data_IF_928204456595
#
_entry.id   IF_928204456595
#
_cell.length_a   1.000
_cell.length_b   1.000
_cell.length_c   1.000
_cell.angle_alpha   90.00
_cell.angle_beta   90.00
_cell.angle_gamma   90.00
#
_symmetry.space_group_name_H-M   'P 1'
#
loop_
_entity.id
_entity.type
_entity.pdbx_description
1 polymer ?
#
# COMPACT_ATOMS: atom_id res chain seq x y z
N UNK A 1 -24.23 44.83 67.05
CA UNK A 1 -23.96 45.01 67.37
C UNK A 1 -22.17 43.55 67.00
N UNK A 2 -21.47 44.36 66.22
CA UNK A 2 -20.31 44.06 67.15
C UNK A 2 -19.66 42.80 67.42
N UNK A 3 -18.65 42.03 66.66
CA UNK A 3 -17.48 42.67 66.49
C UNK A 3 -16.54 41.25 65.86
N UNK A 4 -15.98 41.68 64.77
CA UNK A 4 -14.16 41.63 64.67
C UNK A 4 -13.61 40.44 64.98
N UNK A 5 -13.00 40.53 63.69
CA UNK A 5 -11.84 39.91 63.15
C UNK A 5 -10.52 39.04 63.57
N UNK A 6 -10.52 38.00 63.08
CA UNK A 6 -8.70 37.64 63.51
C UNK A 6 -8.73 37.06 62.08
N UNK A 7 -7.30 37.58 61.33
CA UNK A 7 -6.46 37.04 60.54
C UNK A 7 -5.35 35.96 61.06
N UNK A 8 -5.31 35.01 60.48
CA UNK A 8 -4.61 33.98 60.85
C UNK A 8 -3.53 33.46 58.86
N UNK A 9 -2.49 33.86 59.06
CA UNK A 9 -1.79 33.00 57.22
C UNK A 9 -1.05 32.59 58.46
N UNK A 10 -0.82 31.40 57.61
CA UNK A 10 -0.02 30.17 57.69
C UNK A 10 0.44 29.87 55.62
N UNK A 11 1.79 30.23 56.46
CA UNK A 11 2.40 29.81 55.10
C UNK A 11 2.59 28.54 54.83
N UNK A 12 2.51 28.21 53.65
CA UNK A 12 2.51 26.57 53.18
C UNK A 12 3.51 26.78 51.97
N UNK A 13 4.84 26.48 52.42
CA UNK A 13 6.18 26.12 52.12
C UNK A 13 5.91 24.56 50.83
N UNK A 14 5.99 25.56 49.41
CA UNK A 14 5.35 24.65 48.09
C UNK A 14 6.77 23.43 48.67
N UNK A 15 6.71 21.87 48.54
CA UNK A 15 7.79 20.67 48.19
C UNK A 15 7.32 20.49 46.89
N UNK A 16 8.57 20.61 46.04
CA UNK A 16 8.57 20.46 44.42
C UNK A 16 9.16 19.10 44.59
N UNK A 17 8.00 17.75 44.77
CA UNK A 17 8.64 16.27 44.15
C UNK A 17 8.54 16.80 42.83
N UNK A 18 9.99 16.74 42.00
CA UNK A 18 10.07 15.85 40.78
C UNK A 18 9.60 14.72 40.92
N UNK A 19 8.34 14.55 39.74
CA UNK A 19 8.24 12.79 39.85
C UNK A 19 8.60 12.86 38.12
N UNK A 20 9.95 12.03 38.13
CA UNK A 20 10.62 11.67 37.00
C UNK A 20 9.73 10.42 36.40
N UNK A 21 8.78 10.91 35.58
CA UNK A 21 8.26 9.60 35.45
C UNK A 21 8.82 8.71 34.14
N UNK A 22 9.47 7.70 35.08
CA UNK A 22 10.38 6.23 34.33
C UNK A 22 9.02 5.57 33.45
N UNK A 23 8.94 6.31 31.85
CA UNK A 23 7.60 5.42 30.98
C UNK A 23 8.65 4.27 31.37
N UNK A 24 7.76 3.21 31.80
CA UNK A 24 8.67 1.68 31.70
C UNK A 24 7.59 1.27 30.25
N UNK A 25 8.40 1.18 29.38
CA UNK A 25 7.90 0.40 28.27
C UNK A 25 7.31 -0.86 28.70
N UNK A 26 6.67 -1.59 28.97
CA UNK A 26 5.98 -2.51 29.47
C UNK A 26 6.11 -3.33 27.83
N UNK A 27 6.83 -4.85 27.84
CA UNK A 27 7.10 -5.61 26.87
C UNK A 27 5.30 -5.57 26.48
N UNK A 28 4.67 -5.45 25.46
CA UNK A 28 3.60 -5.83 25.13
C UNK A 28 3.54 -7.10 25.25
N UNK A 29 2.51 -7.77 26.24
CA UNK A 29 2.26 -9.28 26.23
C UNK A 29 1.65 -9.50 25.23
N UNK A 30 1.83 -10.72 23.97
CA UNK A 30 0.69 -10.79 23.12
C UNK A 30 -0.10 -11.79 24.26
N UNK A 31 -1.58 -11.32 23.60
CA UNK A 31 -2.37 -11.76 24.31
C UNK A 31 -2.72 -13.41 23.55
N UNK A 32 -2.24 -14.10 24.59
CA UNK A 32 -1.88 -15.85 24.35
C UNK A 32 -3.17 -16.40 23.46
N UNK A 33 -3.59 -15.67 22.48
CA UNK A 33 -4.62 -16.05 21.74
C UNK A 33 -3.92 -15.27 19.76
N UNK A 34 -2.90 -14.67 20.39
CA UNK A 34 -2.44 -13.67 19.18
C UNK A 34 -1.17 -15.04 18.25
N UNK A 35 -1.83 -15.44 17.22
CA UNK A 35 -0.65 -16.36 16.00
C UNK A 35 0.18 -14.96 15.26
N UNK A 36 1.19 -15.20 15.32
CA UNK A 36 2.19 -14.64 14.42
C UNK A 36 3.19 -15.65 13.91
N UNK A 37 4.31 -15.01 13.85
CA UNK A 37 5.73 -15.52 13.17
C UNK A 37 6.52 -15.63 14.32
N UNK A 38 6.52 -16.89 14.53
CA UNK A 38 7.56 -17.88 15.34
C UNK A 38 6.46 -18.24 16.67
N UNK A 39 5.13 -18.35 16.45
CA UNK A 39 4.39 -18.75 17.29
C UNK A 39 4.48 -20.33 17.53
N UNK A 40 4.13 -21.20 18.06
CA UNK A 40 4.06 -22.35 18.10
C UNK A 40 2.46 -22.59 17.13
N UNK A 41 3.13 -23.64 16.15
CA UNK A 41 1.46 -23.69 15.11
C UNK A 41 0.19 -24.40 15.97
N UNK A 42 -1.01 -23.53 15.73
CA UNK A 42 -2.28 -24.54 16.64
C UNK A 42 -2.34 -25.98 16.00
N UNK A 43 -2.61 -27.19 16.56
CA UNK A 43 -3.35 -28.21 15.77
C UNK A 43 -4.45 -28.09 15.13
N UNK A 44 -4.38 -28.98 14.15
CA UNK A 44 -5.14 -28.89 13.16
C UNK A 44 -6.61 -30.21 13.55
N UNK A 45 -7.65 -29.68 14.03
CA UNK A 45 -8.92 -30.52 14.24
C UNK A 45 -9.77 -30.26 13.18
N UNK A 46 -9.66 -30.95 11.77
CA UNK A 46 -10.43 -30.87 10.72
C UNK A 46 -11.51 -31.99 10.78
N UNK A 47 -12.66 -31.44 10.47
CA UNK A 47 -13.64 -32.34 10.25
C UNK A 47 -13.57 -33.48 9.25
N UNK A 48 -13.12 -33.35 7.82
CA UNK A 48 -13.18 -34.01 6.64
C UNK A 48 -11.88 -33.30 5.85
N UNK A 49 -11.21 -34.87 5.56
CA UNK A 49 -10.35 -35.03 4.76
C UNK A 49 -10.40 -35.32 3.47
N UNK A 50 -11.03 -34.67 2.47
CA UNK A 50 -11.60 -34.89 1.22
C UNK A 50 -10.07 -35.52 0.10
N UNK A 51 -9.09 -34.71 -0.24
CA UNK A 51 -8.05 -35.49 -0.87
C UNK A 51 -7.31 -35.87 0.10
N UNK A 52 -6.14 -36.90 -0.12
CA UNK A 52 -4.82 -37.24 0.38
C UNK A 52 -3.78 -36.67 -0.01
N UNK A 53 -3.54 -36.36 -1.18
CA UNK A 53 -2.26 -36.18 -2.43
C UNK A 53 -2.25 -37.75 -3.27
N UNK A 54 -3.42 -38.51 -3.45
CA UNK A 54 -3.56 -39.75 -4.09
C UNK A 54 -2.72 -40.43 -3.04
N UNK A 55 -3.37 -40.76 -1.72
CA UNK A 55 -2.91 -41.43 -1.17
C UNK A 55 -1.66 -41.59 -0.22
N UNK A 56 -0.92 -40.40 -0.87
CA UNK A 56 0.45 -39.91 -0.17
C UNK A 56 0.48 -39.41 0.98
N UNK A 57 -0.01 -38.73 1.48
CA UNK A 57 -0.46 -38.11 2.72
C UNK A 57 -1.25 -38.88 3.76
N UNK A 58 -1.43 -38.39 5.42
CA UNK A 58 -2.49 -38.89 6.05
C UNK A 58 -2.59 -37.73 6.60
N UNK A 59 -3.95 -38.03 7.17
CA UNK A 59 -4.79 -36.80 8.45
C UNK A 59 -3.84 -36.29 9.10
N UNK A 60 -3.46 -34.60 9.49
CA UNK A 60 -2.35 -34.09 10.48
C UNK A 60 -3.06 -33.67 11.42
N UNK A 61 -2.88 -33.82 12.95
CA UNK A 61 -3.56 -33.10 14.04
C UNK A 61 -2.65 -32.53 14.38
N UNK A 62 -1.60 -33.21 14.55
CA UNK A 62 -0.40 -32.29 15.13
C UNK A 62 1.18 -32.48 14.02
N UNK A 63 1.73 -31.37 14.30
CA UNK A 63 2.86 -31.10 13.43
C UNK A 63 4.07 -32.16 13.73
N UNK A 64 4.49 -32.94 12.95
CA UNK A 64 6.14 -33.74 13.00
C UNK A 64 6.84 -32.87 13.02
N UNK A 65 7.84 -32.71 14.12
CA UNK A 65 9.31 -32.75 13.83
C UNK A 65 10.18 -33.06 12.63
N UNK A 66 10.95 -32.04 12.20
CA UNK A 66 11.53 -32.07 11.18
C UNK A 66 11.29 -32.62 9.99
N UNK A 67 9.53 -32.14 9.98
CA UNK A 67 8.48 -31.75 8.44
C UNK A 67 8.51 -30.63 8.21
N UNK A 68 7.90 -30.00 7.37
CA UNK A 68 7.49 -28.56 6.92
C UNK A 68 6.15 -28.87 6.63
N UNK A 69 4.87 -28.07 6.70
CA UNK A 69 3.51 -28.11 6.41
C UNK A 69 2.97 -26.51 5.85
N UNK A 70 2.03 -26.50 5.29
CA UNK A 70 1.37 -25.18 4.70
C UNK A 70 -0.16 -25.75 4.93
N UNK A 71 -0.37 -25.06 5.86
CA UNK A 71 -1.76 -24.70 6.06
C UNK A 71 -2.81 -23.39 5.34
N UNK A 72 -3.56 -23.33 4.05
CA UNK A 72 -3.81 -22.54 3.65
C UNK A 72 -5.11 -22.68 3.62
N UNK A 73 -6.19 -21.41 3.22
CA UNK A 73 -7.32 -21.45 3.78
C UNK A 73 -8.02 -20.74 2.28
N UNK A 74 -9.35 -21.42 1.65
CA UNK A 74 -10.22 -21.05 0.74
C UNK A 74 -11.78 -21.48 0.87
N UNK A 75 -12.00 -21.26 -0.27
CA UNK A 75 -13.59 -21.32 -0.69
C UNK A 75 -13.82 -21.30 -1.98
N UNK A 76 -14.99 -22.05 -2.38
CA UNK A 76 -14.93 -22.75 -3.80
C UNK A 76 -15.60 -21.45 -4.22
N UNK A 77 -16.04 -20.37 -4.16
CA UNK A 77 -16.94 -18.68 -4.64
C UNK A 77 -15.10 -17.85 -4.69
N UNK A 78 -14.35 -18.43 -4.02
CA UNK A 78 -13.14 -17.54 -3.80
C UNK A 78 -12.34 -17.47 -4.92
N UNK A 79 -12.67 -16.70 -6.49
CA UNK A 79 -11.95 -16.47 -7.69
C UNK A 79 -10.11 -16.61 -7.64
N UNK A 80 -9.37 -16.05 -6.65
CA UNK A 80 -7.87 -16.10 -6.62
C UNK A 80 -7.76 -17.14 -6.01
N UNK A 81 -8.40 -18.06 -4.81
CA UNK A 81 -8.15 -19.91 -4.65
C UNK A 81 -8.15 -20.27 -5.37
N UNK A 82 -8.98 -20.25 -6.32
CA UNK A 82 -9.65 -21.43 -7.77
C UNK A 82 -8.17 -20.78 -8.31
N UNK A 83 -7.62 -19.75 -8.78
CA UNK A 83 -5.94 -19.34 -9.46
C UNK A 83 -4.92 -19.88 -9.13
N UNK A 84 -4.81 -19.70 -7.64
CA UNK A 84 -3.48 -20.52 -6.98
C UNK A 84 -3.39 -22.43 -7.02
N UNK A 85 -4.54 -22.51 -7.19
CA UNK A 85 -5.02 -24.18 -6.83
C UNK A 85 -3.98 -24.79 -7.84
N UNK A 86 -3.56 -24.45 -9.37
CA UNK A 86 -2.85 -25.43 -10.16
C UNK A 86 -0.95 -24.75 -9.79
N UNK A 87 -0.99 -24.04 -8.54
CA UNK A 87 0.29 -24.03 -8.15
C UNK A 87 0.82 -24.12 -7.15
N UNK A 88 -0.06 -23.91 -6.28
CA UNK A 88 -0.23 -25.57 -4.81
C UNK A 88 -0.43 -26.74 -5.62
N UNK A 89 -0.65 -27.08 -6.43
CA UNK A 89 -0.21 -28.77 -6.54
C UNK A 89 0.80 -28.07 -7.31
N UNK A 90 1.55 -27.62 -7.84
CA UNK A 90 3.01 -27.45 -8.43
C UNK A 90 3.88 -27.46 -7.26
N UNK A 91 4.43 -27.18 -6.64
CA UNK A 91 4.39 -26.94 -5.10
C UNK A 91 5.25 -28.19 -4.64
N UNK A 92 3.74 -28.66 -4.18
CA UNK A 92 3.53 -29.64 -3.06
C UNK A 92 4.14 -31.03 -4.12
N UNK A 93 3.86 -31.25 -5.43
CA UNK A 93 4.82 -31.92 -6.31
C UNK A 93 6.11 -31.94 -6.39
N UNK A 94 6.47 -30.71 -6.27
CA UNK A 94 8.06 -30.28 -6.55
C UNK A 94 8.57 -30.35 -4.84
N UNK A 95 8.16 -30.49 -3.96
CA UNK A 95 8.94 -30.31 -2.41
C UNK A 95 7.96 -32.03 -1.55
N UNK A 96 7.45 -32.87 -2.51
CA UNK A 96 6.70 -34.10 -1.97
C UNK A 96 8.20 -35.25 -1.45
N UNK A 97 8.93 -35.12 -1.94
CA UNK A 97 9.92 -35.42 -1.60
C UNK A 97 11.08 -35.14 -0.07
N UNK A 98 10.69 -33.77 -0.09
CA UNK A 98 11.22 -33.02 0.94
C UNK A 98 10.77 -33.08 2.30
N UNK A 99 9.75 -33.45 2.45
CA UNK A 99 8.39 -33.77 3.57
C UNK A 99 7.86 -32.61 3.79
N UNK A 100 7.33 -31.91 2.88
CA UNK A 100 6.58 -30.79 2.84
C UNK A 100 4.82 -31.20 2.40
N UNK A 101 4.32 -31.31 3.55
CA UNK A 101 2.62 -31.56 2.89
C UNK A 101 1.88 -30.31 2.76
N UNK A 102 0.98 -29.69 2.00
CA UNK A 102 0.08 -28.58 2.03
C UNK A 102 -1.16 -29.34 2.26
N UNK A 103 -1.75 -28.48 3.00
CA UNK A 103 -3.17 -28.73 3.73
C UNK A 103 -4.02 -27.81 3.20
N UNK A 104 -4.74 -28.00 2.00
CA UNK A 104 -6.09 -26.07 2.32
C UNK A 104 -7.50 -26.92 2.69
N UNK A 105 -7.40 -25.89 3.53
CA UNK A 105 -8.62 -25.99 4.35
C UNK A 105 -9.90 -24.83 4.47
N UNK A 106 -11.28 -25.67 4.14
CA UNK A 106 -12.20 -24.59 3.18
C UNK A 106 -13.34 -24.53 4.91
N UNK A 107 -14.08 -23.34 5.05
CA UNK A 107 -14.87 -23.39 6.08
C UNK A 107 -16.42 -23.71 5.85
N UNK A 108 -16.45 -24.09 4.26
CA UNK A 108 -17.94 -24.67 3.44
C UNK A 108 -18.02 -26.10 3.87
N UNK A 109 -19.40 -26.25 3.98
CA UNK A 109 -19.69 -27.80 3.95
C UNK A 109 -18.82 -29.04 2.57
N UNK A 110 -18.74 -30.43 3.59
CA UNK A 110 -18.78 -31.24 2.66
C UNK A 110 -19.03 -31.35 1.18
N UNK A 111 -20.45 -31.07 1.04
CA UNK A 111 -20.94 -31.04 -0.08
C UNK A 111 -20.63 -29.77 -1.31
N UNK A 112 -20.62 -28.92 -0.69
CA UNK A 112 -20.12 -27.81 -1.49
C UNK A 112 -18.66 -27.87 -2.27
N UNK A 113 -17.97 -28.18 -1.05
CA UNK A 113 -16.45 -28.33 -1.66
C UNK A 113 -16.50 -29.97 -3.04
N UNK A 114 -17.42 -30.87 -2.64
CA UNK A 114 -17.14 -31.88 -3.60
C UNK A 114 -17.78 -31.57 -4.77
N UNK A 115 -19.11 -30.48 -4.67
CA UNK A 115 -19.52 -30.08 -5.84
C UNK A 115 -18.85 -29.17 -6.54
N UNK A 116 -17.76 -28.81 -6.37
CA UNK A 116 -16.53 -27.82 -6.70
C UNK A 116 -15.99 -28.61 -7.49
N UNK A 117 -15.59 -29.40 -6.39
CA UNK A 117 -14.11 -30.82 -6.82
C UNK A 117 -15.01 -31.44 -8.61
N UNK A 118 -16.18 -32.07 -8.58
CA UNK A 118 -16.71 -32.63 -9.66
C UNK A 118 -16.72 -31.39 -11.05
N UNK A 119 -16.60 -30.38 -10.76
CA UNK A 119 -16.87 -29.08 -12.12
C UNK A 119 -15.48 -29.37 -12.57
N UNK A 120 -15.51 -29.06 -14.16
CA UNK A 120 -14.20 -28.68 -14.83
C UNK A 120 -13.50 -27.33 -14.53
N UNK A 121 -12.63 -27.05 -14.63
CA UNK A 121 -11.34 -25.87 -14.46
C UNK A 121 -11.18 -25.54 -15.86
N UNK A 122 -11.74 -24.77 -17.09
CA UNK A 122 -11.67 -24.69 -17.85
C UNK A 122 -10.24 -23.63 -18.28
N UNK A 123 -9.64 -22.88 -17.39
CA UNK A 123 -8.58 -23.05 -17.77
C UNK A 123 -7.14 -24.06 -17.81
N UNK A 124 -7.69 -24.84 -17.23
CA UNK A 124 -6.47 -26.21 -17.05
C UNK A 124 -7.27 -27.22 -17.92
N UNK A 125 -8.11 -27.49 -18.69
CA UNK A 125 -9.36 -28.42 -19.33
C UNK A 125 -9.36 -30.06 -18.03
N UNK A 126 -9.01 -29.98 -17.04
CA UNK A 126 -9.31 -30.66 -16.10
C UNK A 126 -10.22 -30.61 -14.70
N UNK A 127 -10.90 -31.63 -14.03
CA UNK A 127 -11.87 -31.61 -13.15
C UNK A 127 -10.64 -30.58 -11.89
N UNK A 128 -11.70 -29.95 -11.10
CA UNK A 128 -11.17 -29.30 -9.79
C UNK A 128 -10.59 -30.97 -8.88
N UNK A 129 -11.22 -31.77 -8.79
CA UNK A 129 -10.71 -32.88 -8.38
C UNK A 129 -8.93 -33.13 -8.87
N UNK A 130 -9.31 -33.33 -9.88
CA UNK A 130 -7.69 -33.59 -10.82
C UNK A 130 -6.81 -32.48 -10.39
N UNK A 131 -7.00 -31.39 -10.91
CA UNK A 131 -6.03 -29.97 -10.70
C UNK A 131 -5.46 -29.92 -9.08
N UNK A 132 -6.35 -30.11 -7.63
CA UNK A 132 -6.11 -30.61 -6.58
C UNK A 132 -5.51 -31.71 -5.92
N UNK A 133 -5.16 -32.73 -6.98
CA UNK A 133 -5.21 -34.24 -6.31
C UNK A 133 -3.97 -34.12 -5.72
N UNK A 134 -2.93 -33.45 -6.05
CA UNK A 134 -1.25 -33.58 -5.68
C UNK A 134 -1.44 -33.19 -4.03
N UNK A 135 -2.50 -32.66 -3.33
CA UNK A 135 -1.91 -32.13 -2.02
C UNK A 135 -3.09 -32.88 -1.34
N UNK A 136 -3.04 -32.50 0.08
CA UNK A 136 -4.33 -32.97 1.02
C UNK A 136 -5.03 -31.30 0.72
N UNK A 137 -6.43 -32.05 0.64
CA UNK A 137 -7.84 -30.81 0.41
C UNK A 137 -8.66 -31.19 1.44
N UNK A 138 -9.30 -30.44 2.41
CA UNK A 138 -10.29 -30.75 3.56
C UNK A 138 -11.33 -29.77 3.76
N UNK A 139 -12.45 -30.36 4.28
CA UNK A 139 -13.11 -28.76 4.88
C UNK A 139 -13.48 -29.23 6.17
N UNK A 140 -13.82 -27.73 7.20
CA UNK A 140 -13.69 -27.86 8.49
C UNK A 140 -14.93 -26.72 9.10
N UNK A 141 -16.40 -27.53 8.18
CA UNK A 141 -17.37 -26.35 8.59
C UNK A 141 -17.50 -25.56 10.17
N UNK A 142 -16.94 -26.53 11.22
CA UNK A 142 -17.36 -25.44 12.40
C UNK A 142 -16.47 -24.54 12.82
N UNK A 143 -15.56 -24.88 11.96
CA UNK A 143 -14.56 -23.19 11.57
C UNK A 143 -13.72 -23.54 12.92
N UNK A 144 -12.93 -24.57 13.08
CA UNK A 144 -12.57 -24.41 14.62
C UNK A 144 -10.92 -23.79 13.70
N UNK A 145 -10.57 -24.88 12.94
CA UNK A 145 -8.86 -24.32 12.52
C UNK A 145 -9.09 -22.90 11.56
N UNK A 146 -10.13 -22.00 11.05
CA UNK A 146 -9.98 -20.88 11.04
C UNK A 146 -10.04 -20.33 11.98
N UNK A 147 -10.51 -20.12 13.21
CA UNK A 147 -10.67 -19.34 13.83
C UNK A 147 -8.99 -19.48 14.99
N UNK A 148 -8.98 -20.41 15.02
CA UNK A 148 -7.38 -20.73 15.56
C UNK A 148 -5.76 -20.44 14.69
N UNK A 149 -6.42 -20.36 13.21
CA UNK A 149 -5.28 -19.83 12.11
C UNK A 149 -5.62 -18.30 11.66
N UNK A 150 -6.83 -17.94 11.54
CA UNK A 150 -6.91 -17.04 10.14
C UNK A 150 -7.38 -15.52 11.47
N UNK A 151 -8.62 -16.24 12.10
CA UNK A 151 -8.81 -15.16 13.36
C UNK A 151 -7.41 -14.77 14.51
N UNK A 152 -7.22 -15.62 14.81
CA UNK A 152 -5.96 -15.17 16.01
C UNK A 152 -4.73 -14.83 15.19
N UNK A 153 -4.47 -14.71 13.66
CA UNK A 153 -3.38 -14.12 13.07
C UNK A 153 -3.82 -13.24 12.70
N UNK A 154 -5.33 -12.35 12.79
CA UNK A 154 -6.34 -11.47 12.17
C UNK A 154 -6.16 -11.02 10.68
N UNK A 155 -6.14 -12.19 9.97
CA UNK A 155 -5.83 -12.33 8.87
C UNK A 155 -7.50 -12.29 7.94
N UNK A 156 -7.32 -11.07 7.58
CA UNK A 156 -9.00 -10.63 7.23
C UNK A 156 -9.48 -11.25 5.35
N UNK A 157 -9.01 -11.64 4.99
CA UNK A 157 -8.67 -12.41 3.37
C UNK A 157 -8.42 -13.77 3.17
N UNK A 158 -9.28 -14.40 2.31
CA UNK A 158 -8.47 -15.42 1.30
C UNK A 158 -8.50 -15.46 -0.04
N UNK A 159 -6.96 -16.32 -0.60
CA UNK A 159 -6.27 -17.05 0.20
C UNK A 159 -5.44 -16.85 0.86
N UNK A 160 -5.04 -17.04 2.13
CA UNK A 160 -3.99 -16.81 2.82
C UNK A 160 -3.43 -18.68 3.83
N UNK A 161 -1.70 -18.45 3.31
CA UNK A 161 -0.91 -19.48 3.41
C UNK A 161 -0.24 -19.28 4.86
N UNK A 162 -0.03 -20.52 5.71
CA UNK A 162 0.89 -20.49 6.58
C UNK A 162 1.97 -21.38 6.54
N UNK A 163 3.49 -21.00 6.77
CA UNK A 163 4.32 -22.12 6.38
C UNK A 163 4.81 -22.24 7.97
N UNK A 164 4.45 -23.67 8.20
CA UNK A 164 5.03 -24.53 9.66
C UNK A 164 6.09 -25.07 9.37
N UNK A 165 7.28 -24.80 10.04
CA UNK A 165 8.49 -24.82 9.87
C UNK A 165 9.08 -25.99 10.79
N UNK A 166 9.88 -27.10 10.56
CA UNK A 166 10.50 -28.18 10.88
C UNK A 166 10.17 -27.98 12.72
N UNK A 167 10.08 -27.30 13.24
CA UNK A 167 10.09 -27.05 14.48
C UNK A 167 8.72 -26.86 15.34
N UNK A 168 7.29 -27.34 14.22
CA UNK A 168 6.15 -26.86 14.51
C UNK A 168 5.75 -25.61 14.64
N UNK A 169 6.32 -24.27 14.45
CA UNK A 169 6.51 -22.94 14.31
C UNK A 169 6.51 -22.59 12.89
N UNK A 170 5.12 -20.99 13.21
CA UNK A 170 4.96 -20.26 12.06
C UNK A 170 5.95 -19.72 11.70
N UNK A 171 6.70 -20.39 10.16
CA UNK A 171 7.71 -19.24 9.84
C UNK A 171 7.05 -18.22 8.97
N UNK A 172 6.18 -18.38 7.81
CA UNK A 172 5.72 -17.36 7.25
C UNK A 172 3.87 -17.37 6.93
N UNK A 173 3.75 -15.96 7.24
CA UNK A 173 2.42 -16.05 6.41
C UNK A 173 1.89 -14.86 5.45
N UNK A 174 1.08 -15.46 4.49
CA UNK A 174 0.95 -14.10 3.29
C UNK A 174 -0.40 -15.34 1.99
N UNK A 175 0.03 -14.12 1.13
CA UNK A 175 -0.84 -14.81 -0.05
C UNK A 175 -0.24 -16.47 -0.58
N UNK A 176 -0.67 -17.37 -1.00
CA UNK A 176 -0.07 -18.53 -1.53
C UNK A 176 1.01 -18.13 -2.97
N UNK A 177 0.35 -17.12 -3.74
CA UNK A 177 1.62 -17.29 -5.04
C UNK A 177 2.55 -16.48 -4.22
N UNK A 178 3.02 -15.86 -3.35
CA UNK A 178 4.13 -15.31 -2.76
C UNK A 178 4.65 -16.47 -2.05
N UNK A 179 4.37 -17.92 -1.91
CA UNK A 179 5.23 -18.16 -1.17
C UNK A 179 6.34 -19.03 -1.58
N UNK A 180 6.34 -19.39 -3.01
CA UNK A 180 7.99 -19.98 -3.67
C UNK A 180 9.40 -19.58 -2.83
N UNK A 181 9.40 -18.59 -2.57
CA UNK A 181 10.61 -18.19 -1.32
C UNK A 181 10.88 -18.75 -0.35
N UNK A 182 10.20 -17.95 0.60
CA UNK A 182 9.99 -18.47 1.62
C UNK A 182 9.76 -20.04 2.32
N UNK A 183 9.33 -20.43 1.51
CA UNK A 183 9.07 -22.20 1.48
C UNK A 183 9.80 -22.48 1.34
N UNK A 184 10.95 -22.76 0.05
CA UNK A 184 12.36 -22.91 -0.56
C UNK A 184 13.28 -22.96 0.95
N UNK A 185 13.90 -21.49 1.09
CA UNK A 185 14.44 -21.28 2.58
C UNK A 185 13.78 -22.28 3.61
N UNK A 186 12.25 -22.28 3.75
CA UNK A 186 12.03 -23.04 5.15
C UNK A 186 12.94 -24.43 4.83
N UNK A 187 12.20 -25.15 3.76
CA UNK A 187 12.96 -26.83 3.37
C UNK A 187 14.43 -26.56 3.58
N UNK A 188 15.31 -25.69 3.04
CA UNK A 188 16.55 -25.67 2.98
C UNK A 188 17.77 -25.44 3.84
N UNK A 189 16.67 -25.02 5.45
CA UNK A 189 17.09 -24.23 6.83
C UNK A 189 17.46 -23.31 6.67
N UNK A 190 17.77 -22.73 5.54
CA UNK A 190 18.16 -21.20 5.01
C UNK A 190 17.26 -20.02 5.79
N UNK A 191 16.25 -20.14 6.13
CA UNK A 191 15.09 -19.31 6.45
C UNK A 191 15.33 -18.03 7.53
N UNK A 192 15.49 -17.20 7.98
CA UNK A 192 15.53 -16.21 8.74
C UNK A 192 14.11 -15.46 9.50
N UNK A 193 13.67 -16.67 10.32
CA UNK A 193 12.29 -15.73 10.79
C UNK A 193 12.66 -14.36 11.29
N UNK A 194 13.35 -14.12 12.35
CA UNK A 194 13.77 -13.21 13.30
C UNK A 194 13.50 -11.81 12.51
N UNK A 195 14.50 -11.90 11.18
CA UNK A 195 14.57 -10.54 10.23
C UNK A 195 13.22 -10.72 9.55
N UNK A 196 12.28 -11.61 8.93
CA UNK A 196 10.93 -11.53 8.16
C UNK A 196 10.07 -11.36 9.10
N UNK A 197 10.12 -11.68 10.77
CA UNK A 197 9.10 -10.92 11.74
C UNK A 197 9.25 -9.35 11.96
N UNK A 198 10.46 -8.52 11.77
CA UNK A 198 11.02 -7.51 11.63
C UNK A 198 10.31 -6.51 10.90
N UNK A 199 10.21 -7.21 9.64
CA UNK A 199 9.76 -6.98 8.34
C UNK A 199 8.48 -6.55 8.22
N UNK A 200 7.69 -8.07 8.85
CA UNK A 200 6.38 -7.73 8.59
C UNK A 200 5.94 -6.63 9.69
N UNK A 201 6.69 -6.63 10.89
CA UNK A 201 6.23 -5.60 11.86
C UNK A 201 6.79 -4.22 11.60
N UNK A 202 7.48 -4.09 10.37
CA UNK A 202 8.23 -2.32 9.94
C UNK A 202 6.67 -2.20 8.66
N UNK A 203 6.65 -3.36 8.01
CA UNK A 203 5.31 -2.95 7.06
C UNK A 203 3.86 -2.50 7.63
N UNK A 204 3.66 -3.49 8.48
CA UNK A 204 2.15 -3.39 9.48
C UNK A 204 1.96 -1.47 10.13
N UNK A 205 3.78 -1.42 10.43
CA UNK A 205 3.37 -0.15 11.15
C UNK A 205 3.43 0.95 10.10
N UNK A 206 3.86 0.68 9.05
CA UNK A 206 3.90 1.94 7.66
C UNK A 206 2.37 1.73 7.39
N UNK A 207 2.28 0.18 6.74
CA UNK A 207 0.33 0.66 6.63
C UNK A 207 -0.36 1.58 7.50
N UNK A 208 -0.40 1.49 8.63
CA UNK A 208 -0.84 2.28 9.80
C UNK A 208 -0.79 3.38 10.04
N UNK A 209 0.47 3.59 9.61
CA UNK A 209 0.80 5.18 9.51
C UNK A 209 0.23 6.17 8.60
N UNK A 210 0.48 5.06 7.07
CA UNK A 210 -0.52 5.59 6.05
C UNK A 210 -1.63 5.93 5.85
N UNK A 211 -2.46 4.88 6.66
CA UNK A 211 -3.82 4.86 6.71
C UNK A 211 -4.15 6.14 7.81
N UNK A 212 -3.72 6.69 8.87
CA UNK A 212 -3.80 7.80 9.56
C UNK A 212 -3.22 8.99 9.09
N UNK A 213 -2.66 8.92 7.81
CA UNK A 213 -1.91 10.33 7.00
C UNK A 213 -3.34 10.51 6.00
N UNK A 214 -3.65 9.65 5.42
CA UNK A 214 -4.63 9.82 4.83
C UNK A 214 -6.37 10.04 5.58
N UNK A 215 -6.11 9.73 6.60
CA UNK A 215 -7.59 9.94 7.19
C UNK A 215 -7.46 12.05 7.43
N UNK A 216 -6.19 12.10 8.35
CA UNK A 216 -5.60 13.49 8.58
C UNK A 216 -5.47 14.40 7.66
N UNK A 217 -4.76 14.11 6.14
CA UNK A 217 -5.33 14.77 5.03
C UNK A 217 -6.55 14.96 4.77
N UNK A 218 -7.85 13.67 4.38
CA UNK A 218 -9.04 13.98 3.90
C UNK A 218 -9.90 14.83 5.00
N UNK A 219 -9.58 14.63 6.34
CA UNK A 219 -10.15 16.16 7.11
C UNK A 219 -9.61 17.18 7.39
N UNK A 220 -8.27 17.76 6.13
CA UNK A 220 -7.94 19.07 6.23
C UNK A 220 -6.85 19.07 7.51
N UNK A 221 -6.57 18.24 8.52
CA UNK A 221 -5.15 18.34 9.02
C UNK A 221 -3.89 18.10 9.27
N UNK A 222 -3.62 18.90 8.16
CA UNK A 222 -2.54 18.72 7.46
C UNK A 222 -1.00 19.11 8.55
N UNK A 223 -1.24 19.91 9.56
CA UNK A 223 -0.25 20.06 10.61
C UNK A 223 0.43 18.87 11.05
N UNK A 224 -0.94 17.76 11.50
CA UNK A 224 -0.85 16.59 12.39
C UNK A 224 -0.71 15.99 11.18
N UNK A 225 -0.80 15.66 10.00
CA UNK A 225 -0.01 15.13 8.87
C UNK A 225 1.64 14.54 8.92
N UNK A 226 1.62 16.60 8.75
CA UNK A 226 3.22 16.80 8.41
C UNK A 226 3.95 16.64 9.68
N UNK A 227 3.54 16.47 10.55
CA UNK A 227 3.93 16.07 11.99
C UNK A 227 4.43 14.78 12.35
N UNK A 228 3.51 13.92 11.69
CA UNK A 228 3.54 12.65 11.71
C UNK A 228 4.76 11.80 10.24
N UNK A 229 4.58 12.44 9.29
CA UNK A 229 5.70 12.18 8.37
C UNK A 229 7.07 12.08 8.90
N UNK A 230 6.94 13.49 9.59
CA UNK A 230 8.41 13.78 10.23
C UNK A 230 8.83 12.95 11.20
N UNK A 231 8.07 12.56 12.32
CA UNK A 231 8.24 11.50 13.54
C UNK A 231 8.69 10.25 12.83
N UNK A 232 7.75 9.91 11.53
CA UNK A 232 8.05 8.36 11.13
C UNK A 232 9.36 8.71 10.34
N UNK A 233 9.89 9.64 9.80
CA UNK A 233 10.90 10.28 8.81
C UNK A 233 11.97 9.87 10.20
N UNK A 234 12.07 10.39 10.89
CA UNK A 234 13.19 10.33 12.10
C UNK A 234 13.68 8.62 12.64
N UNK A 235 12.45 8.30 12.51
CA UNK A 235 12.37 6.75 12.71
C UNK A 235 13.08 6.05 11.84
N UNK A 236 13.36 6.31 10.77
CA UNK A 236 13.62 5.52 9.75
C UNK A 236 14.97 4.99 9.69
N UNK A 237 15.39 3.68 9.41
CA UNK A 237 16.65 3.38 9.46
C UNK A 237 17.25 3.30 8.40
N UNK A 238 16.81 3.14 6.80
CA UNK A 238 17.20 3.24 5.62
C UNK A 238 17.20 4.45 5.22
N UNK A 239 17.72 4.63 4.25
CA UNK A 239 17.91 6.11 3.16
C UNK A 239 16.92 6.45 2.36
N UNK A 240 16.53 4.63 2.12
CA UNK A 240 14.92 4.54 1.08
C UNK A 240 13.96 5.33 2.03
N UNK A 241 13.68 4.75 3.14
CA UNK A 241 13.04 5.17 4.15
C UNK A 241 12.63 6.75 4.31
N UNK A 242 14.05 7.17 4.64
CA UNK A 242 13.73 8.27 4.50
C UNK A 242 13.87 9.15 4.10
N UNK A 243 13.81 9.08 2.59
CA UNK A 243 13.51 9.56 1.50
C UNK A 243 11.92 9.73 1.26
N UNK A 244 11.39 8.42 0.86
CA UNK A 244 10.16 8.55 1.07
C UNK A 244 9.20 9.01 2.38
N UNK A 245 9.99 8.84 3.52
CA UNK A 245 9.01 9.88 4.38
C UNK A 245 9.21 11.68 4.29
N UNK A 246 10.40 11.89 3.71
CA UNK A 246 10.40 13.34 2.93
C UNK A 246 9.86 13.78 2.53
N UNK A 247 9.42 12.93 0.72
CA UNK A 247 8.91 12.66 -0.33
C UNK A 247 7.09 12.98 0.49
N UNK A 248 6.46 12.37 1.54
CA UNK A 248 5.73 12.42 1.83
C UNK A 248 5.43 13.71 2.59
N UNK A 249 5.94 13.95 3.71
CA UNK A 249 5.83 15.54 4.14
C UNK A 249 6.04 16.91 3.39
N UNK A 250 6.66 16.72 2.15
CA UNK A 250 6.55 17.77 1.39
C UNK A 250 5.22 17.72 0.25
N UNK A 251 4.80 16.30 0.20
CA UNK A 251 3.67 16.10 -0.63
C UNK A 251 2.62 16.79 0.12
N UNK A 252 2.40 16.98 1.48
CA UNK A 252 1.43 17.49 2.31
C UNK A 252 1.54 18.83 2.55
N UNK A 253 2.69 19.44 2.72
CA UNK A 253 2.77 20.75 2.78
C UNK A 253 2.30 21.49 1.68
N UNK A 254 2.58 21.05 0.26
CA UNK A 254 2.16 21.63 -0.82
C UNK A 254 0.76 21.32 -0.87
N UNK A 255 0.37 20.29 -0.57
CA UNK A 255 -1.57 19.49 -0.74
C UNK A 255 -2.21 21.02 0.64
N UNK A 256 -1.17 21.27 1.25
CA UNK A 256 -1.87 21.84 2.98
C UNK A 256 -1.56 23.68 2.29
N UNK A 257 -0.99 23.83 1.10
CA UNK A 257 -0.43 25.39 0.75
C UNK A 257 0.66 25.89 1.86
N UNK A 258 1.38 25.10 2.14
CA UNK A 258 2.33 25.71 3.65
C UNK A 258 3.90 25.30 2.47
N UNK A 259 4.15 26.20 1.55
CA UNK A 259 5.41 25.76 1.24
C UNK A 259 6.25 26.68 1.46
N UNK A 260 7.48 26.86 2.51
CA UNK A 260 8.61 27.25 2.75
C UNK A 260 9.63 26.78 1.96
N UNK A 261 11.20 27.83 2.48
CA UNK A 261 12.21 27.46 1.56
C UNK A 261 12.71 25.77 1.22
N UNK A 262 12.30 25.19 2.31
CA UNK A 262 12.95 23.85 2.56
C UNK A 262 12.05 23.48 1.28
N UNK A 263 10.72 23.41 1.41
CA UNK A 263 9.69 22.95 0.10
C UNK A 263 10.25 23.07 -0.82
N UNK A 264 10.24 24.47 -1.13
CA UNK A 264 10.66 24.70 -2.54
C UNK A 264 11.66 24.22 -3.14
N UNK A 265 13.24 24.23 -1.84
CA UNK A 265 14.27 23.85 -2.27
C UNK A 265 13.90 22.27 -3.02
N UNK A 266 13.09 21.57 -1.83
CA UNK A 266 12.97 20.64 -2.28
C UNK A 266 12.12 19.93 -3.97
N UNK A 267 10.92 20.83 -4.30
CA UNK A 267 10.26 20.75 -5.02
C UNK A 267 11.33 21.07 -6.27
N UNK A 268 12.24 21.95 -6.42
CA UNK A 268 13.14 22.43 -7.62
C UNK A 268 14.14 21.64 -7.83
N UNK A 269 14.77 21.07 -6.66
CA UNK A 269 15.44 19.67 -7.22
C UNK A 269 14.94 18.59 -7.73
N UNK A 270 14.02 18.43 -7.44
CA UNK A 270 13.02 17.34 -7.87
C UNK A 270 12.69 17.00 -9.01
N UNK A 271 12.33 18.05 -9.29
CA UNK A 271 12.27 19.17 -11.35
C UNK A 271 13.28 19.28 -12.16
N UNK A 272 14.52 19.32 -11.34
CA UNK A 272 15.59 19.16 -11.97
C UNK A 272 16.08 17.47 -12.28
N UNK A 273 15.50 16.61 -11.43
CA UNK A 273 16.16 15.57 -11.41
C UNK A 273 14.88 14.73 -12.27
N UNK A 274 14.03 15.43 -12.35
CA UNK A 274 12.46 14.78 -13.37
C UNK A 274 12.80 14.88 -15.17
N UNK A 275 13.98 15.61 -15.27
CA UNK A 275 14.23 15.82 -16.52
C UNK A 275 14.63 14.95 -17.50
N UNK A 276 15.10 14.02 -16.88
CA UNK A 276 15.56 12.58 -17.13
C UNK A 276 14.29 11.67 -17.71
N UNK A 277 12.99 11.83 -16.75
CA UNK A 277 11.96 11.02 -17.45
C UNK A 277 10.77 12.11 -17.41
N UNK A 278 10.40 12.20 -18.92
CA UNK A 278 9.78 13.03 -19.72
C UNK A 278 8.16 13.02 -19.38
N UNK A 279 7.89 11.48 -18.83
CA UNK A 279 6.51 10.87 -18.56
C UNK A 279 6.52 11.40 -17.02
N UNK A 280 6.98 10.83 -15.76
CA UNK A 280 7.03 11.30 -14.74
C UNK A 280 7.49 13.10 -14.63
N UNK A 281 7.45 13.80 -15.24
CA UNK A 281 8.17 15.41 -15.53
C UNK A 281 6.61 16.00 -15.76
N UNK A 282 5.87 14.89 -16.70
CA UNK A 282 4.57 15.78 -17.29
C UNK A 282 3.25 15.47 -16.16
N UNK A 283 3.39 14.14 -15.10
CA UNK A 283 2.63 13.52 -14.68
C UNK A 283 2.87 14.59 -13.34
N UNK A 284 4.20 14.78 -12.90
CA UNK A 284 4.21 16.05 -11.59
C UNK A 284 3.43 17.70 -12.51
N UNK A 285 4.03 18.31 -13.36
CA UNK A 285 2.86 19.14 -14.22
C UNK A 285 1.74 18.80 -13.67
N UNK A 286 0.97 17.75 -14.44
CA UNK A 286 -0.13 17.64 -13.72
C UNK A 286 -0.77 18.03 -12.81
N UNK A 287 -0.24 16.96 -12.30
CA UNK A 287 -0.43 16.89 -10.20
C UNK A 287 -0.09 18.21 -9.40
N UNK A 288 0.63 18.83 -10.32
CA UNK A 288 0.58 20.22 -9.50
C UNK A 288 -0.44 21.16 -10.17
N UNK A 289 -1.14 21.19 -11.40
CA UNK A 289 -2.36 22.02 -11.85
C UNK A 289 -3.28 21.81 -11.22
N UNK A 290 -3.61 19.79 -10.95
CA UNK A 290 -4.61 19.18 -10.09
C UNK A 290 -4.66 19.67 -8.63
N UNK A 291 -3.61 20.92 -8.12
CA UNK A 291 -3.38 20.81 -6.98
C UNK A 291 -4.27 22.33 -6.81
N UNK A 292 -3.67 22.85 -8.29
CA UNK A 292 -4.24 24.48 -8.26
C UNK A 292 -5.26 24.78 -8.57
N UNK A 293 -6.20 23.66 -9.23
CA UNK A 293 -7.91 23.27 -9.44
C UNK A 293 -8.72 23.62 -7.91
N UNK A 294 -7.63 23.09 -6.62
CA UNK A 294 -8.53 22.67 -5.42
C UNK A 294 -7.64 24.04 -4.61
N UNK A 295 -7.26 25.11 -5.03
CA UNK A 295 -7.31 26.21 -4.60
C UNK A 295 -5.58 26.78 -3.94
N UNK A 296 -4.77 25.33 -4.27
CA UNK A 296 -3.26 25.39 -3.65
C UNK A 296 -2.71 26.43 -4.50
N UNK A 297 -1.92 27.69 -3.73
CA UNK A 297 -0.81 28.29 -4.70
C UNK A 297 0.14 27.84 -4.88
N UNK A 298 0.27 27.28 -5.70
CA UNK A 298 1.71 26.44 -6.93
C UNK A 298 2.09 27.23 -7.52
N UNK A 299 2.29 28.83 -7.24
CA UNK A 299 2.54 30.09 -8.18
C UNK A 299 4.02 29.69 -8.06
N UNK A 300 4.85 29.81 -6.42
CA UNK A 300 5.93 29.66 -6.50
C UNK A 300 6.97 28.46 -7.45
N UNK A 301 6.12 27.53 -7.81
CA UNK A 301 6.92 26.04 -8.69
C UNK A 301 7.24 26.61 -10.03
N UNK A 302 5.45 26.91 -10.50
CA UNK A 302 4.97 26.98 -12.07
C UNK A 302 6.36 27.60 -12.98
N UNK A 303 7.34 28.87 -12.43
CA UNK A 303 8.25 29.46 -13.26
C UNK A 303 9.15 28.13 -13.49
N UNK A 304 9.84 27.08 -12.44
CA UNK A 304 10.46 25.92 -12.64
C UNK A 304 10.04 24.82 -13.71
N UNK A 305 8.75 24.37 -13.20
CA UNK A 305 8.41 23.30 -13.55
C UNK A 305 8.10 24.25 -15.57
N UNK A 306 7.42 25.05 -15.87
CA UNK A 306 7.08 25.15 -16.93
C UNK A 306 8.06 24.90 -18.07
N UNK A 307 10.10 25.80 -17.19
CA UNK A 307 11.12 25.97 -18.43
C UNK A 307 11.46 23.99 -18.22
N UNK A 308 11.52 23.44 -17.18
CA UNK A 308 11.86 21.83 -17.42
C UNK A 308 11.01 21.55 -18.52
N UNK A 309 9.98 21.60 -18.91
CA UNK A 309 8.99 20.81 -19.60
C UNK A 309 9.37 21.63 -21.30
N UNK A 310 9.57 22.90 -21.27
CA UNK A 310 9.88 23.54 -22.27
C UNK A 310 11.26 22.86 -22.92
N UNK A 311 11.99 22.56 -21.93
CA UNK A 311 13.52 22.26 -22.31
C UNK A 311 13.34 20.95 -22.59
N UNK A 312 12.54 20.02 -21.98
CA UNK A 312 12.40 18.55 -22.21
C UNK A 312 11.91 18.31 -23.48
N UNK A 313 10.56 18.72 -23.23
CA UNK A 313 9.76 18.89 -24.76
C UNK A 313 9.95 18.76 -26.38
N UNK A 314 11.02 19.61 -26.21
CA UNK A 314 12.22 19.27 -27.60
C UNK A 314 12.60 18.30 -28.24
N UNK A 315 13.18 17.95 -26.84
CA UNK A 315 13.72 16.00 -27.59
C UNK A 315 13.67 14.99 -27.14
N UNK A 316 11.72 15.12 -26.32
CA UNK A 316 11.11 13.93 -25.92
C UNK A 316 10.77 13.51 -27.10
N UNK A 317 10.13 12.27 -26.80
CA UNK A 317 9.81 11.32 -27.43
C UNK A 317 8.20 11.41 -28.33
N UNK A 318 8.07 11.75 -29.64
CA UNK A 318 6.80 11.89 -30.30
C UNK A 318 5.82 11.81 -29.69
N UNK A 319 5.42 10.45 -28.82
CA UNK A 319 4.43 9.97 -28.27
C UNK A 319 4.04 10.62 -27.25
N UNK A 320 5.13 11.32 -26.79
CA UNK A 320 5.01 12.13 -25.38
C UNK A 320 4.93 13.67 -25.48
N UNK A 321 4.94 13.80 -26.76
CA UNK A 321 5.23 15.64 -26.81
C UNK A 321 3.83 16.06 -26.90
N UNK A 322 2.44 15.41 -26.96
CA UNK A 322 1.31 15.94 -26.91
C UNK A 322 1.14 16.25 -25.14
N UNK A 323 1.05 15.15 -24.44
CA UNK A 323 1.06 15.06 -23.04
C UNK A 323 1.62 16.38 -22.61
N UNK A 324 3.41 16.32 -22.90
CA UNK A 324 3.80 17.25 -22.49
C UNK A 324 3.67 18.87 -23.11
N UNK A 325 3.22 19.54 -23.73
CA UNK A 325 2.34 20.34 -24.80
C UNK A 325 0.90 20.76 -23.81
N UNK A 326 0.02 20.07 -23.37
CA UNK A 326 -0.93 19.95 -23.36
C UNK A 326 -0.76 20.41 -21.72
N UNK A 327 0.55 19.88 -20.41
CA UNK A 327 0.43 20.07 -19.26
C UNK A 327 0.99 21.56 -18.89
N UNK A 328 1.63 21.70 -20.23
CA UNK A 328 2.68 22.79 -19.98
C UNK A 328 1.45 23.82 -20.32
N UNK A 329 0.79 23.94 -21.30
CA UNK A 329 -0.47 24.31 -21.54
C UNK A 329 -1.45 24.81 -20.37
N UNK A 330 -2.08 23.75 -19.53
CA UNK A 330 -2.49 23.98 -18.52
C UNK A 330 -1.85 24.94 -17.15
N UNK A 331 -0.57 24.78 -17.05
CA UNK A 331 0.39 25.43 -16.38
C UNK A 331 0.24 27.28 -16.52
N UNK A 332 0.48 27.31 -17.90
CA UNK A 332 1.04 28.55 -18.05
C UNK A 332 -0.64 29.09 -17.81
N UNK A 333 -1.47 28.56 -18.53
CA UNK A 333 -2.59 29.00 -18.29
C UNK A 333 -3.33 29.58 -16.37
N UNK A 334 -2.87 29.18 -15.27
CA UNK A 334 -3.08 28.71 -14.31
C UNK A 334 -2.24 29.93 -13.64
N UNK A 335 -0.80 29.78 -14.20
CA UNK A 335 0.50 31.59 -14.39
C UNK A 335 -0.37 32.92 -15.14
N UNK A 336 -1.49 32.76 -15.67
CA UNK A 336 -2.14 33.53 -16.23
C UNK A 336 -1.50 33.97 -17.12
N UNK A 337 -0.65 33.03 -17.95
CA UNK A 337 -0.03 33.53 -19.28
C UNK A 337 -0.72 33.27 -20.32
N UNK A 338 -1.91 33.32 -20.46
CA UNK A 338 -3.22 32.89 -21.64
C UNK A 338 -2.40 32.70 -23.24
N UNK A 339 -1.09 33.44 -23.48
CA UNK A 339 -0.88 33.70 -24.95
C UNK A 339 0.19 32.46 -24.99
N UNK A 340 1.17 32.00 -23.76
CA UNK A 340 1.81 30.72 -23.87
C UNK A 340 1.02 29.21 -23.71
N UNK A 341 -0.12 29.34 -22.89
CA UNK A 341 -1.44 28.38 -23.12
C UNK A 341 -1.52 28.11 -24.21
N UNK A 342 -1.91 29.00 -25.17
CA UNK A 342 -2.65 28.78 -26.28
C UNK A 342 -1.77 28.41 -26.99
N UNK A 343 -0.42 28.81 -27.00
CA UNK A 343 0.45 28.19 -27.90
C UNK A 343 1.14 26.78 -27.86
N UNK A 344 1.17 26.78 -26.42
CA UNK A 344 1.16 24.96 -25.93
C UNK A 344 0.32 24.16 -26.29
N UNK A 345 -1.08 24.62 -26.21
CA UNK A 345 -1.68 23.71 -26.83
C UNK A 345 -2.22 23.59 -28.19
N UNK A 346 -1.49 24.41 -28.99
CA UNK A 346 -1.52 24.21 -30.13
C UNK A 346 0.02 23.06 -30.34
N UNK A 347 1.07 23.45 -30.03
CA UNK A 347 2.22 22.65 -30.18
C UNK A 347 1.33 21.18 -29.88
N UNK A 348 0.06 20.56 -28.97
CA UNK A 348 0.01 19.65 -28.72
C UNK A 348 -1.13 18.83 -28.93
N UNK A 349 -1.68 19.68 -30.27
CA UNK A 349 -2.65 19.34 -31.05
C UNK A 349 -1.90 18.65 -32.11
N UNK A 350 -0.73 19.93 -32.71
CA UNK A 350 0.55 19.76 -33.72
C UNK A 350 0.61 18.12 -33.77
N UNK A 351 1.40 18.03 -32.44
CA UNK A 351 2.12 16.48 -31.99
C UNK A 351 1.34 15.82 -31.91
N UNK A 352 0.06 15.30 -32.19
CA UNK A 352 -0.86 14.38 -32.17
C UNK A 352 -1.19 13.63 -33.76
N UNK A 353 -1.27 12.29 -34.16
CA UNK A 353 -2.09 11.91 -34.54
C UNK A 353 -2.93 11.41 -34.31
N UNK A 354 -3.14 11.19 -33.23
CA UNK A 354 -4.69 10.54 -33.18
C UNK A 354 -5.84 11.56 -32.62
N UNK A 355 -7.29 11.58 -33.42
CA UNK A 355 -8.36 12.65 -34.41
C UNK A 355 -9.06 12.47 -32.86
N UNK A 356 -9.24 11.62 -31.85
CA UNK A 356 -9.88 11.63 -30.58
C UNK A 356 -9.65 12.46 -29.84
N UNK A 357 -7.83 12.25 -29.68
CA UNK A 357 -6.95 13.01 -28.55
C UNK A 357 -7.20 14.66 -29.36
N UNK A 358 -7.30 14.76 -30.80
CA UNK A 358 -7.12 16.47 -31.06
C UNK A 358 -8.57 17.20 -31.13
N UNK A 359 -9.59 16.37 -30.69
CA UNK A 359 -10.77 16.86 -30.84
C UNK A 359 -10.55 17.29 -29.21
N UNK A 360 -10.41 16.20 -28.01
CA UNK A 360 -10.06 16.67 -26.93
C UNK A 360 -9.31 17.84 -26.75
N UNK A 361 -7.88 17.86 -27.20
CA UNK A 361 -7.38 19.03 -26.62
C UNK A 361 -7.77 20.69 -27.78
N UNK A 362 -8.72 20.44 -28.88
CA UNK A 362 -9.06 21.50 -29.28
C UNK A 362 -9.95 22.65 -28.49
N UNK A 363 -10.85 21.58 -27.99
CA UNK A 363 -11.71 22.23 -26.98
C UNK A 363 -10.80 23.30 -26.20
N UNK A 364 -9.92 22.14 -25.61
CA UNK A 364 -9.20 23.14 -24.29
C UNK A 364 -8.55 24.52 -24.76
N UNK A 365 -8.30 24.29 -26.01
CA UNK A 365 -7.85 25.33 -27.21
C UNK A 365 -8.84 26.49 -27.11
N UNK A 366 -10.34 26.38 -27.36
CA UNK A 366 -11.06 27.81 -27.59
C UNK A 366 -11.17 28.04 -25.95
N UNK A 367 -11.31 27.19 -24.72
CA UNK A 367 -11.47 27.79 -23.53
C UNK A 367 -10.69 28.45 -23.36
N UNK A 368 -8.66 27.93 -23.56
CA UNK A 368 -7.92 29.38 -23.34
C UNK A 368 -8.53 30.76 -24.66
N UNK A 369 -8.60 30.25 -25.51
CA UNK A 369 -9.24 31.61 -26.06
C UNK A 369 -10.18 32.58 -25.83
N UNK A 370 -10.89 31.57 -25.40
CA UNK A 370 -12.48 32.51 -24.53
C UNK A 370 -11.78 33.44 -23.52
N UNK A 371 -10.84 32.73 -22.28
CA UNK A 371 -10.34 33.33 -21.42
C UNK A 371 -9.50 34.32 -21.88
N UNK A 372 -9.13 34.45 -23.18
CA UNK A 372 -8.11 35.70 -23.36
C UNK A 372 -8.93 36.83 -24.16
N UNK A 373 -9.63 36.24 -24.78
CA UNK A 373 -10.80 36.99 -25.25
C UNK A 373 -11.62 38.40 -24.10
N UNK A 374 -11.95 37.31 -23.27
CA UNK A 374 -12.79 38.09 -21.82
C UNK A 374 -11.84 38.85 -21.17
N UNK A 375 -10.48 38.85 -21.03
CA UNK A 375 -9.29 39.42 -20.60
C UNK A 375 -9.12 40.86 -21.09
N UNK A 376 -9.08 40.91 -22.87
CA UNK A 376 -8.88 42.08 -23.05
C UNK A 376 -10.08 43.01 -22.95
N UNK A 377 -11.81 42.52 -22.32
CA UNK A 377 -12.62 43.34 -22.50
C UNK A 377 -12.74 44.37 -21.24
N UNK A 378 -12.04 43.69 -20.23
CA UNK A 378 -11.93 44.22 -19.19
C UNK A 378 -11.09 45.81 -18.53
N UNK A 379 -9.96 45.91 -19.97
CA UNK A 379 -9.06 47.11 -19.26
C UNK A 379 -9.79 48.62 -20.41
N UNK A 380 -10.64 48.53 -20.86
CA UNK A 380 -11.34 49.66 -21.54
C UNK A 380 -12.29 50.29 -20.88
N UNK A 381 -12.29 50.85 -19.67
CA UNK A 381 -13.45 51.98 -19.48
C UNK A 381 -13.09 52.22 -17.96
N UNK A 382 -12.03 53.29 -17.79
CA UNK A 382 -11.65 54.14 -16.66
C UNK A 382 -11.33 55.38 -18.05
N UNK A 383 -11.98 56.08 -18.47
CA UNK A 383 -11.53 57.73 -18.83
C UNK A 383 -12.28 58.55 -17.61
#
# INVERSE_FOLDING_TARGET
>A
MKTTHLRSRLMLTALMCCVAGFSALLPHVASANDLGIGSKAPALNIEHWVQDGNGFFKPVTEFEKDKVYVVEFWATWCGPCIQSMPHLADLQNRYRGDGVQIISVSDESLDEVKDLLGKKNENVGKTFAEVTAAYSLTTDPDRSVYKDYMTAAKQQGIPTAFVVGKTGRVEWIGHPMDMDGPLAAVVEGKWDRDAFAKEMVAEQKMQESMQRLSMLASTGKFAEAIALAEAQGKEATTDASKQRWMEIKYSLKLSAGSLDDDSLAFFRNRIKNLKSDPLALARFGYSLYGQAQQGVDIKPLLANVMAAMEEVAKDADPQMRPLMFNTLAMLASESGDLKKAIASQQAAIDATDDERQKKRLMVMLDEFKQKAGDGSAGDGTEK
#
